data_IF_898762272947
#
_entry.id   IF_898762272947
#
_cell.length_a   1.000
_cell.length_b   1.000
_cell.length_c   1.000
_cell.angle_alpha   90.00
_cell.angle_beta   90.00
_cell.angle_gamma   90.00
#
_symmetry.space_group_name_H-M   'P 1'
#
loop_
_entity.id
_entity.type
_entity.pdbx_description
1 polymer ?
#
# COMPACT_ATOMS: atom_id res chain seq x y z
N UNK A 1 -29.69 22.26 -13.91
CA UNK A 1 -29.25 22.96 -12.86
C UNK A 1 -27.53 22.37 -12.62
N UNK A 2 -27.86 21.09 -12.67
CA UNK A 2 -26.12 20.33 -13.06
C UNK A 2 -25.54 20.93 -13.93
N UNK A 3 -25.78 21.13 -15.62
CA UNK A 3 -25.56 21.46 -16.23
C UNK A 3 -24.19 22.89 -15.92
N UNK A 4 -24.88 23.81 -15.28
CA UNK A 4 -24.01 25.25 -15.00
C UNK A 4 -22.92 24.72 -13.99
N UNK A 5 -23.10 24.35 -13.32
CA UNK A 5 -22.20 23.43 -12.57
C UNK A 5 -20.59 23.15 -13.13
N UNK A 6 -20.95 22.36 -13.84
CA UNK A 6 -20.06 21.48 -14.66
C UNK A 6 -19.81 22.39 -15.82
N UNK A 7 -20.04 23.49 -16.50
CA UNK A 7 -19.52 24.44 -16.95
C UNK A 7 -18.52 25.58 -16.03
N UNK A 8 -18.62 25.55 -14.70
CA UNK A 8 -17.98 26.28 -13.86
C UNK A 8 -16.74 25.16 -13.35
N UNK A 9 -16.91 24.06 -13.17
CA UNK A 9 -16.06 23.11 -12.77
C UNK A 9 -14.70 23.02 -14.09
N UNK A 10 -15.16 23.15 -15.29
CA UNK A 10 -14.40 23.15 -16.18
C UNK A 10 -13.28 24.52 -16.32
N UNK A 11 -13.42 25.15 -15.89
CA UNK A 11 -12.95 26.90 -15.62
C UNK A 11 -12.41 27.04 -14.16
N UNK A 12 -12.64 26.06 -13.55
CA UNK A 12 -12.05 26.17 -12.22
C UNK A 12 -10.79 25.93 -12.22
N UNK A 13 -9.93 27.17 -11.08
CA UNK A 13 -8.64 26.94 -11.05
C UNK A 13 -8.00 25.57 -10.92
N UNK A 14 -6.60 25.06 -10.95
CA UNK A 14 -6.07 23.66 -9.87
C UNK A 14 -5.81 24.27 -8.08
N UNK A 15 -6.52 23.71 -8.00
CA UNK A 15 -7.05 23.38 -6.33
C UNK A 15 -5.30 22.97 -5.68
N UNK A 16 -5.17 22.85 -4.43
CA UNK A 16 -3.50 22.27 -3.71
C UNK A 16 -4.09 20.67 -3.63
N UNK A 17 -3.37 20.00 -3.21
CA UNK A 17 -3.63 18.83 -3.08
C UNK A 17 -4.26 17.85 -2.00
N UNK A 18 -4.35 18.84 -0.93
CA UNK A 18 -5.29 18.65 0.41
C UNK A 18 -6.58 18.98 0.06
N UNK A 19 -7.02 20.06 -0.43
CA UNK A 19 -8.45 20.32 -1.06
C UNK A 19 -9.23 18.98 -2.19
N UNK A 20 -7.84 18.76 -2.97
CA UNK A 20 -7.85 18.03 -4.18
C UNK A 20 -8.33 16.42 -3.10
N UNK A 21 -8.08 15.93 -2.36
CA UNK A 21 -8.09 14.81 -1.19
C UNK A 21 -9.30 15.37 -0.64
N UNK A 22 -9.65 16.34 -0.47
CA UNK A 22 -10.95 16.35 0.36
C UNK A 22 -12.39 16.43 -0.86
N UNK A 23 -12.46 16.84 -2.43
CA UNK A 23 -12.81 16.28 -3.21
C UNK A 23 -13.26 14.57 -3.55
N UNK A 24 -12.46 14.01 -2.61
CA UNK A 24 -12.37 12.35 -3.03
C UNK A 24 -12.84 11.62 -2.14
N UNK A 25 -13.38 12.33 -0.92
CA UNK A 25 -14.17 11.88 0.57
C UNK A 25 -15.24 11.82 -0.50
N UNK A 26 -16.06 10.70 0.85
CA UNK A 26 -17.38 10.32 0.92
C UNK A 26 -18.49 11.15 0.42
N UNK A 27 -18.05 12.71 0.93
CA UNK A 27 -19.44 13.31 0.25
C UNK A 27 -19.47 14.35 -0.95
N UNK A 28 -18.88 13.77 -1.99
CA UNK A 28 -18.43 14.15 -3.30
C UNK A 28 -18.80 13.08 -4.12
N UNK A 29 -19.78 12.37 -4.79
CA UNK A 29 -20.02 11.04 -5.33
C UNK A 29 -19.70 11.87 -7.12
N UNK A 30 -19.75 12.69 -7.15
CA UNK A 30 -20.09 13.26 -8.71
C UNK A 30 -18.54 12.40 -9.60
N UNK A 31 -18.48 11.93 -10.41
CA UNK A 31 -17.57 11.87 -11.36
C UNK A 31 -16.62 12.68 -11.93
N UNK A 32 -17.37 13.74 -12.56
CA UNK A 32 -16.36 15.41 -12.65
C UNK A 32 -15.88 16.02 -11.81
N UNK A 33 -16.53 16.11 -10.68
CA UNK A 33 -15.50 16.74 -9.57
C UNK A 33 -14.47 15.50 -8.93
N UNK A 34 -14.81 14.73 -9.15
CA UNK A 34 -13.52 13.03 -8.56
C UNK A 34 -12.64 13.06 -9.81
N UNK A 35 -13.03 13.55 -11.12
CA UNK A 35 -11.37 13.73 -12.74
C UNK A 35 -11.06 14.74 -11.89
N UNK A 36 -11.81 15.88 -11.92
CA UNK A 36 -11.50 17.36 -11.84
C UNK A 36 -10.15 17.58 -10.35
N UNK A 37 -10.49 16.73 -8.91
CA UNK A 37 -9.90 16.25 -8.55
C UNK A 37 -8.34 15.76 -8.67
N UNK A 38 -8.65 14.57 -9.29
CA UNK A 38 -7.40 13.67 -9.98
C UNK A 38 -6.51 14.60 -10.34
N UNK A 39 -6.84 15.54 -11.33
CA UNK A 39 -6.41 16.09 -12.45
C UNK A 39 -5.41 17.53 -11.47
N UNK A 40 -5.90 17.80 -10.80
CA UNK A 40 -5.06 18.51 -9.44
C UNK A 40 -3.80 17.95 -9.05
N UNK A 41 -3.97 16.92 -8.43
CA UNK A 41 -3.13 16.13 -7.96
C UNK A 41 -2.35 15.51 -8.89
N UNK A 42 -2.09 15.35 -10.58
CA UNK A 42 -1.73 15.25 -11.40
C UNK A 42 -0.28 15.89 -11.90
N UNK A 43 -1.16 17.49 -12.04
CA UNK A 43 -0.18 18.60 -11.82
C UNK A 43 0.35 18.77 -10.61
N UNK A 44 -0.34 19.02 -9.68
CA UNK A 44 0.14 19.74 -8.54
C UNK A 44 0.79 19.33 -7.32
N UNK A 45 1.26 17.60 -7.49
CA UNK A 45 1.82 16.97 -6.21
C UNK A 45 2.82 16.42 -6.71
N UNK A 46 3.92 16.78 -5.61
CA UNK A 46 4.69 15.67 -5.41
C UNK A 46 5.69 14.26 -5.10
N UNK A 47 5.75 13.65 -5.43
CA UNK A 47 6.44 12.07 -5.04
C UNK A 47 6.36 12.45 -3.14
N UNK A 48 7.50 13.23 -2.96
CA UNK A 48 7.72 13.12 -1.28
C UNK A 48 5.89 13.30 -0.43
N UNK A 49 4.77 14.18 -1.28
CA UNK A 49 3.76 14.73 -0.19
C UNK A 49 2.66 13.65 -0.75
N UNK A 50 2.62 13.26 -1.79
CA UNK A 50 2.17 11.93 -1.90
C UNK A 50 2.41 10.58 -1.21
N UNK A 51 3.82 10.65 -1.21
CA UNK A 51 4.38 9.45 -0.16
C UNK A 51 3.48 10.11 1.02
N UNK A 52 3.61 10.88 1.76
CA UNK A 52 3.07 11.11 3.03
C UNK A 52 1.32 11.09 2.88
N UNK A 53 0.82 11.43 1.98
CA UNK A 53 -0.63 11.23 1.96
C UNK A 53 -1.31 9.96 1.49
N UNK A 54 -0.52 8.69 1.44
CA UNK A 54 -0.60 7.75 0.28
C UNK A 54 -1.76 6.92 1.03
N UNK A 55 -1.29 6.58 2.61
CA UNK A 55 -2.85 6.21 3.08
C UNK A 55 -3.85 6.82 2.62
N UNK A 56 -4.22 7.82 2.79
CA UNK A 56 -5.26 8.44 3.05
C UNK A 56 -5.94 8.82 1.36
N UNK A 57 -4.99 8.57 0.42
CA UNK A 57 -5.54 8.47 -1.31
C UNK A 57 -5.74 6.83 -1.45
N UNK A 58 -5.37 5.69 -0.34
CA UNK A 58 -6.15 4.32 -0.67
C UNK A 58 -7.21 4.17 -0.15
N UNK A 59 -7.34 5.11 1.06
CA UNK A 59 -8.71 5.02 1.75
C UNK A 59 -9.77 6.10 0.75
N UNK A 60 -9.60 6.89 0.01
CA UNK A 60 -10.63 7.72 -0.44
C UNK A 60 -10.70 6.32 -1.81
N UNK A 61 -9.68 5.44 -2.17
CA UNK A 61 -10.03 4.18 -3.27
C UNK A 61 -11.70 3.54 -2.70
N UNK A 62 -11.85 3.39 -1.37
CA UNK A 62 -13.36 3.07 -0.72
C UNK A 62 -14.65 3.74 -1.39
N UNK A 63 -14.64 5.18 -1.97
CA UNK A 63 -15.45 5.87 -2.06
C UNK A 63 -15.87 5.95 -3.55
N UNK A 64 -14.87 5.08 -4.52
CA UNK A 64 -14.77 5.26 -5.93
C UNK A 64 -16.04 4.35 -6.04
N UNK A 65 -17.02 4.70 -6.56
CA UNK A 65 -18.47 3.92 -7.58
C UNK A 65 -18.12 2.35 -8.36
N UNK A 66 -16.37 2.81 -9.04
CA UNK A 66 -16.31 1.98 -9.96
C UNK A 66 -14.90 1.54 -9.47
N UNK A 67 -14.59 0.02 -9.79
CA UNK A 67 -13.38 -0.59 -10.10
C UNK A 67 -12.01 0.48 -10.71
N UNK A 68 -12.51 0.66 -12.03
CA UNK A 68 -12.03 1.73 -13.03
C UNK A 68 -12.30 3.29 -12.53
N UNK A 69 -11.53 3.91 -12.30
CA UNK A 69 -11.36 5.52 -11.86
C UNK A 69 -10.23 6.03 -12.35
N UNK A 70 -10.27 7.49 -12.08
CA UNK A 70 -9.09 7.88 -12.16
C UNK A 70 -7.73 7.72 -11.02
N UNK A 71 -8.54 8.20 -9.75
CA UNK A 71 -7.92 7.89 -9.01
C UNK A 71 -6.71 6.52 -8.83
N UNK A 72 -7.51 5.72 -9.08
CA UNK A 72 -6.94 4.08 -9.10
C UNK A 72 -5.81 4.00 -10.08
N UNK A 73 -5.90 4.41 -11.36
CA UNK A 73 -5.03 4.76 -12.43
C UNK A 73 -3.83 6.08 -12.26
N UNK A 74 -3.94 7.01 -11.55
CA UNK A 74 -3.01 7.91 -10.81
C UNK A 74 -2.00 7.21 -9.98
N UNK A 75 -2.55 6.68 -8.89
CA UNK A 75 -2.06 5.48 -7.98
C UNK A 75 -0.90 4.98 -8.05
N UNK A 76 -1.40 3.81 -9.29
CA UNK A 76 -0.85 2.53 -10.24
C UNK A 76 0.15 3.49 -11.11
N UNK A 77 -0.26 4.49 -11.67
CA UNK A 77 0.87 5.09 -12.24
C UNK A 77 2.32 5.34 -11.44
N UNK A 78 1.69 6.28 -10.64
CA UNK A 78 2.92 6.59 -9.77
C UNK A 78 3.60 5.59 -8.50
N UNK A 79 2.94 4.48 -8.30
CA UNK A 79 3.61 3.55 -7.46
C UNK A 79 4.44 3.11 -7.97
N UNK A 80 3.86 2.91 -9.70
CA UNK A 80 4.93 1.77 -10.25
C UNK A 80 6.44 3.08 -11.44
N UNK A 81 5.95 3.90 -10.88
CA UNK A 81 7.22 5.23 -11.25
C UNK A 81 8.46 5.05 -10.02
N UNK A 82 7.81 5.01 -9.26
CA UNK A 82 8.29 5.31 -7.99
C UNK A 82 8.69 3.82 -6.74
N UNK A 83 9.54 3.34 -6.63
CA UNK A 83 9.52 2.05 -6.02
C UNK A 83 9.62 2.44 -4.78
N UNK A 84 9.59 3.41 -3.63
CA UNK A 84 9.60 3.81 -2.60
C UNK A 84 8.10 3.68 -2.55
N UNK A 85 7.51 4.72 -3.23
CA UNK A 85 5.51 4.57 -2.96
C UNK A 85 5.25 3.36 -3.48
N UNK A 86 5.92 2.60 -4.24
CA UNK A 86 5.35 1.35 -4.75
C UNK A 86 5.41 0.58 -4.01
N UNK A 87 6.16 0.26 -2.77
CA UNK A 87 6.37 -0.31 -1.90
C UNK A 87 5.46 -0.25 -0.83
N UNK A 88 4.85 1.26 -0.27
CA UNK A 88 4.08 1.66 0.58
C UNK A 88 2.65 1.20 -0.22
N UNK A 89 2.57 1.59 -1.65
CA UNK A 89 1.34 1.14 -1.85
C UNK A 89 0.85 0.04 -1.96
N UNK A 90 1.80 -0.95 -2.25
CA UNK A 90 1.53 -2.55 -1.75
C UNK A 90 1.27 -3.11 -0.77
N UNK A 91 1.73 -2.91 0.58
CA UNK A 91 1.61 -3.14 1.72
C UNK A 91 0.61 -2.16 2.22
N UNK A 92 -0.22 -1.23 1.88
CA UNK A 92 -1.52 -0.55 2.29
C UNK A 92 -2.42 -1.58 1.90
N UNK A 93 -2.74 -1.79 0.44
CA UNK A 93 -3.35 -2.53 -0.03
C UNK A 93 -3.50 -4.09 0.63
N UNK A 94 -2.09 -4.65 0.94
CA UNK A 94 -2.50 -5.71 1.24
C UNK A 94 -2.61 -6.06 2.27
N UNK A 95 -2.48 -4.93 3.13
CA UNK A 95 -3.29 -5.46 4.77
C UNK A 95 -4.15 -5.01 4.61
N UNK A 96 -5.20 -4.48 3.48
CA UNK A 96 -6.49 -4.72 4.36
C UNK A 96 -7.46 -5.91 3.19
N UNK A 97 -6.40 -6.79 2.44
CA UNK A 97 -7.51 -7.95 1.90
C UNK A 97 -7.95 -8.74 2.35
N UNK A 98 -8.05 -9.07 4.25
CA UNK A 98 -8.86 -9.71 4.92
C UNK A 98 -10.22 -8.97 4.51
N UNK A 99 -10.44 -7.75 4.64
CA UNK A 99 -11.56 -7.26 4.50
C UNK A 99 -12.20 -7.75 3.27
N UNK A 100 -13.55 -8.80 3.40
CA UNK A 100 -14.39 -8.96 1.99
C UNK A 100 -14.48 -8.19 1.42
N UNK A 101 -15.07 -6.83 1.90
CA UNK A 101 -15.85 -5.73 1.04
C UNK A 101 -14.60 -4.97 -0.39
N UNK A 102 -13.52 -5.04 0.36
CA UNK A 102 -12.22 -4.18 -0.51
C UNK A 102 -11.54 -5.25 -0.89
N UNK A 103 -11.75 -6.66 -0.77
CA UNK A 103 -10.80 -7.75 -1.22
C UNK A 103 -10.75 -7.70 -2.97
N UNK A 104 -12.11 -7.63 -3.44
CA UNK A 104 -12.04 -7.84 -5.26
C UNK A 104 -10.81 -6.21 -5.37
N UNK A 105 -11.49 -5.20 -5.21
CA UNK A 105 -10.97 -3.76 -5.33
C UNK A 105 -9.07 -3.95 -5.85
N UNK A 106 -8.87 -3.73 -4.19
CA UNK A 106 -7.64 -4.36 -3.70
C UNK A 106 -6.60 -4.97 -4.35
N UNK A 107 -7.53 -6.46 -4.53
CA UNK A 107 -6.97 -7.78 -5.56
C UNK A 107 -6.35 -7.61 -6.69
N UNK A 108 -7.60 -6.75 -7.46
CA UNK A 108 -7.34 -6.73 -8.94
C UNK A 108 -6.46 -5.36 -9.01
N UNK A 109 -5.77 -4.21 -8.03
CA UNK A 109 -5.09 -2.89 -7.97
C UNK A 109 -3.88 -3.86 -8.06
N UNK A 110 -3.49 -4.58 -6.81
CA UNK A 110 -2.20 -5.29 -6.42
C UNK A 110 -1.76 -6.36 -7.45
N UNK A 111 -3.26 -6.82 -8.16
CA UNK A 111 -2.58 -7.67 -9.79
C UNK A 111 -1.90 -6.90 -10.58
N UNK A 112 -2.42 -5.74 -11.05
CA UNK A 112 -2.18 -5.00 -12.15
C UNK A 112 -0.83 -4.36 -11.73
N UNK A 113 -0.63 -4.00 -10.65
CA UNK A 113 0.95 -2.89 -9.94
C UNK A 113 1.64 -4.33 -10.49
N UNK A 114 1.54 -5.97 -9.38
CA UNK A 114 2.59 -6.26 -9.86
C UNK A 114 2.86 -7.06 -10.95
N UNK A 115 1.78 -7.07 -11.65
CA UNK A 115 2.31 -7.16 -13.43
C UNK A 115 3.18 -6.19 -13.75
N UNK A 116 3.17 -4.67 -13.41
CA UNK A 116 4.06 -3.91 -14.13
C UNK A 116 5.22 -3.62 -13.27
N UNK A 117 5.55 -4.10 -11.85
CA UNK A 117 7.18 -4.09 -11.13
C UNK A 117 7.89 -4.55 -11.62
N UNK A 118 7.71 -5.51 -12.73
CA UNK A 118 9.32 -6.12 -12.81
C UNK A 118 10.17 -6.91 -11.92
N UNK A 119 11.49 -6.34 -11.94
CA UNK A 119 12.10 -6.94 -11.03
C UNK A 119 11.73 -6.60 -9.62
N UNK A 120 11.10 -5.05 -9.47
CA UNK A 120 10.68 -5.14 -7.96
C UNK A 120 9.91 -6.11 -7.74
N UNK A 121 9.22 -6.86 -8.10
CA UNK A 121 8.29 -7.72 -7.49
C UNK A 121 9.20 -8.83 -6.92
N UNK A 122 10.67 -8.97 -6.96
CA UNK A 122 11.34 -10.35 -6.20
C UNK A 122 11.61 -9.64 -5.08
N UNK A 123 11.85 -8.31 -5.03
CA UNK A 123 12.15 -7.57 -3.50
C UNK A 123 10.93 -7.94 -3.11
N UNK A 124 9.86 -7.72 -3.27
CA UNK A 124 8.01 -7.54 -2.87
C UNK A 124 8.03 -9.02 -1.72
N UNK A 125 7.73 -10.24 -3.13
CA UNK A 125 8.20 -11.29 -2.78
C UNK A 125 8.81 -12.00 -1.61
N UNK A 126 9.92 -11.38 -1.30
CA UNK A 126 10.96 -11.66 -0.34
C UNK A 126 10.70 -10.92 1.18
N UNK A 127 9.58 -10.02 0.65
CA UNK A 127 9.34 -9.00 2.06
C UNK A 127 7.95 -9.92 2.19
N UNK A 128 7.48 -10.35 1.42
CA UNK A 128 6.24 -11.51 2.33
C UNK A 128 6.56 -12.43 2.19
N UNK A 129 7.45 -13.11 2.00
CA UNK A 129 8.11 -14.36 2.66
C UNK A 129 8.13 -14.44 3.91
N UNK A 130 9.30 -13.31 4.41
CA UNK A 130 10.06 -12.95 6.33
C UNK A 130 8.49 -12.63 6.71
N UNK A 131 7.83 -11.59 5.97
CA UNK A 131 6.33 -11.50 7.21
C UNK A 131 5.87 -12.46 7.55
N UNK A 132 5.02 -13.30 6.52
CA UNK A 132 4.61 -14.46 6.61
C UNK A 132 5.49 -15.81 7.87
N UNK A 133 6.86 -15.98 7.44
CA UNK A 133 7.85 -16.41 8.34
C UNK A 133 7.68 -16.23 9.91
N UNK A 134 7.44 -14.91 9.98
CA UNK A 134 7.54 -14.21 11.43
C UNK A 134 6.32 -14.42 12.03
N UNK A 135 4.80 -13.81 11.58
CA UNK A 135 3.62 -14.52 11.82
C UNK A 135 3.55 -15.81 12.03
N UNK A 136 4.29 -17.03 11.18
CA UNK A 136 4.04 -18.28 11.54
C UNK A 136 4.80 -18.53 12.96
N UNK A 137 6.24 -18.10 13.17
CA UNK A 137 7.27 -18.16 14.11
C UNK A 137 5.96 -18.03 15.80
N UNK A 138 5.72 -16.22 15.44
CA UNK A 138 4.82 -15.40 16.36
C UNK A 138 3.53 -16.54 16.89
N UNK A 139 2.53 -17.18 16.02
CA UNK A 139 1.73 -17.64 16.17
C UNK A 139 1.92 -19.79 16.66
N UNK A 140 3.29 -19.79 16.62
CA UNK A 140 3.86 -21.50 17.22
C UNK A 140 3.92 -20.69 18.72
N UNK A 141 4.99 -19.42 19.13
CA UNK A 141 5.04 -19.14 20.41
C UNK A 141 3.54 -18.89 20.96
N UNK A 142 2.78 -18.36 20.42
CA UNK A 142 1.42 -17.89 21.63
C UNK A 142 0.88 -19.69 21.60
N UNK A 143 1.28 -20.57 20.79
CA UNK A 143 0.40 -21.52 20.86
C UNK A 143 0.84 -22.56 21.78
N UNK A 144 2.09 -22.08 22.09
CA UNK A 144 2.86 -23.48 23.18
C UNK A 144 2.37 -23.16 24.47
N UNK A 145 1.91 -22.32 24.93
CA UNK A 145 1.23 -21.98 26.27
C UNK A 145 2.07 -21.69 27.40
N UNK A 146 3.39 -21.68 26.89
CA UNK A 146 4.39 -21.84 27.53
C UNK A 146 4.88 -20.10 28.15
N UNK A 147 4.70 -19.65 29.73
CA UNK A 147 4.81 -18.66 30.12
C UNK A 147 6.20 -18.40 30.48
N UNK A 148 6.95 -19.46 30.49
CA UNK A 148 8.80 -19.38 30.88
C UNK A 148 9.36 -18.92 29.88
N UNK A 149 9.33 -17.43 29.69
CA UNK A 149 10.52 -16.05 29.25
C UNK A 149 11.82 -17.13 28.37
N UNK A 150 11.97 -17.76 29.22
CA UNK A 150 13.11 -18.37 28.55
C UNK A 150 13.32 -19.43 27.72
N UNK A 151 12.41 -20.14 28.17
CA UNK A 151 11.93 -21.82 27.03
C UNK A 151 11.68 -21.26 25.69
N UNK A 152 10.60 -19.94 25.72
CA UNK A 152 10.12 -19.07 24.84
C UNK A 152 11.25 -18.48 24.21
N UNK A 153 12.57 -17.68 24.38
CA UNK A 153 13.46 -16.97 24.12
C UNK A 153 14.30 -18.52 23.13
N UNK A 154 14.49 -19.19 23.66
CA UNK A 154 15.09 -20.76 23.35
C UNK A 154 14.47 -21.15 22.36
N UNK A 155 13.47 -21.09 22.34
CA UNK A 155 12.44 -22.02 20.98
C UNK A 155 12.37 -20.98 20.05
N UNK A 156 12.67 -19.52 20.25
CA UNK A 156 12.48 -18.61 19.15
C UNK A 156 14.47 -18.73 18.27
N UNK A 157 15.36 -18.48 19.04
CA UNK A 157 16.57 -18.87 18.72
C UNK A 157 16.27 -20.02 17.90
N UNK A 158 16.12 -21.46 18.25
CA UNK A 158 16.06 -22.20 17.34
C UNK A 158 15.63 -22.39 16.10
N UNK A 159 14.01 -21.74 16.12
CA UNK A 159 13.34 -21.46 14.95
C UNK A 159 14.14 -20.39 13.60
N UNK A 160 15.00 -18.98 14.41
CA UNK A 160 15.53 -18.41 14.10
C UNK A 160 16.81 -18.77 12.73
N UNK A 161 17.20 -20.24 13.49
CA UNK A 161 18.65 -20.62 12.60
C UNK A 161 18.07 -21.78 12.19
N UNK A 162 17.16 -22.17 12.12
CA UNK A 162 16.79 -23.20 10.98
C UNK A 162 17.09 -22.39 9.27
N UNK A 163 17.87 -23.24 8.39
CA UNK A 163 18.30 -22.43 7.10
C UNK A 163 17.69 -21.93 6.65
N UNK A 164 16.06 -21.97 6.45
CA UNK A 164 14.54 -21.89 5.61
C UNK A 164 14.26 -20.30 6.19
N UNK A 165 14.47 -20.20 7.62
CA UNK A 165 14.47 -18.91 8.29
C UNK A 165 15.83 -18.05 7.91
N UNK A 166 16.54 -18.39 7.86
CA UNK A 166 17.84 -17.50 7.70
C UNK A 166 18.18 -17.10 6.26
N UNK A 167 17.36 -17.87 5.06
CA UNK A 167 17.89 -17.42 3.65
C UNK A 167 16.43 -16.50 3.63
N UNK A 168 15.59 -16.66 4.01
CA UNK A 168 14.88 -15.12 3.75
C UNK A 168 14.80 -14.06 4.70
N UNK A 169 14.94 -14.19 6.00
CA UNK A 169 15.31 -13.19 6.70
C UNK A 169 16.63 -12.29 6.59
N UNK A 170 17.36 -12.69 6.34
CA UNK A 170 19.05 -12.28 5.54
C UNK A 170 18.95 -11.29 4.31
N UNK A 171 19.40 -10.04 4.10
CA UNK A 171 19.37 -9.10 3.08
C UNK A 171 18.57 -8.93 2.68
N UNK A 172 17.00 -8.67 3.43
CA UNK A 172 16.48 -7.84 3.08
C UNK A 172 15.73 -6.58 2.88
N UNK A 173 15.22 -5.84 2.20
CA UNK A 173 14.96 -4.55 1.96
C UNK A 173 13.34 -4.04 3.47
N UNK A 174 13.68 -3.40 4.08
CA UNK A 174 12.74 -3.53 5.10
C UNK A 174 11.28 -2.84 4.73
N UNK A 175 10.19 -3.71 4.98
CA UNK A 175 9.56 -3.30 4.75
C UNK A 175 8.54 -1.84 4.90
N UNK A 176 9.09 -1.24 6.35
CA UNK A 176 8.85 0.15 6.71
C UNK A 176 9.73 1.24 5.85
N UNK A 177 10.70 0.71 5.49
CA UNK A 177 11.90 2.03 5.08
C UNK A 177 12.43 1.10 3.51
N UNK A 178 12.24 1.29 2.44
CA UNK A 178 13.18 0.74 1.19
C UNK A 178 14.49 1.19 1.09
N UNK A 179 14.69 2.27 1.71
CA UNK A 179 16.19 2.63 2.15
C UNK A 179 17.26 1.69 2.99
N UNK A 180 16.64 1.24 3.66
CA UNK A 180 17.33 0.36 4.61
C UNK A 180 16.95 -1.30 4.30
N UNK A 181 18.30 -1.71 4.21
CA UNK A 181 18.92 -2.95 4.20
C UNK A 181 19.03 -3.86 5.25
N UNK A 182 18.08 -5.05 6.09
CA UNK A 182 18.29 -5.80 6.84
C UNK A 182 19.59 -6.96 6.45
N UNK A 183 20.42 -6.97 7.54
CA UNK A 183 21.54 -7.80 7.27
C UNK A 183 21.23 -9.00 7.75
N UNK A 184 21.92 -9.69 8.27
CA UNK A 184 22.13 -10.91 9.21
C UNK A 184 21.37 -10.98 10.38
N UNK A 185 20.64 -11.67 10.24
CA UNK A 185 19.72 -11.98 12.25
C UNK A 185 20.46 -12.40 12.86
N UNK A 186 21.58 -12.29 14.19
CA UNK A 186 22.09 -12.62 14.83
C UNK A 186 21.66 -13.52 15.85
#
# INVERSE_FOLDING_TARGET
>A
METKLYMLLKQWPTVTPEVALHLLDCSFTDLRVRQFAVHCLEIGISDDKLQRYLLQFIQALKFEPYLDNPLTRFLLKRSLMNQRIGQQFFWHLKSELHYSGMRVRYGLILEAFCRGSGNFLKTLIKQVEAVDKLTKLTNVLKASGKDDKQELMRMLHEQLQQPDYHEVLTNLTSPLNSSHRLGNVR
#
